data_IF_132600202701
#
_entry.id   IF_132600202701
#
_cell.length_a   1.000
_cell.length_b   1.000
_cell.length_c   1.000
_cell.angle_alpha   90.00
_cell.angle_beta   90.00
_cell.angle_gamma   90.00
#
_symmetry.space_group_name_H-M   'P 1'
#
loop_
_entity.id
_entity.type
_entity.pdbx_description
1 polymer ?
#
# COMPACT_ATOMS: atom_id res chain seq x y z
N UNK A 1 -0.79 12.76 19.28
CA UNK A 1 -1.54 12.75 18.43
C UNK A 1 -1.76 11.44 17.46
N UNK A 2 -2.35 10.70 17.62
CA UNK A 2 -2.12 9.07 16.93
C UNK A 2 -2.63 9.88 15.28
N UNK A 3 -1.63 10.16 14.20
CA UNK A 3 -1.87 10.21 12.85
C UNK A 3 -3.40 9.50 12.54
N UNK A 4 -4.09 10.30 11.97
CA UNK A 4 -5.43 9.59 11.69
C UNK A 4 -5.66 8.66 10.89
N UNK A 5 -4.66 8.36 10.00
CA UNK A 5 -4.10 7.14 9.46
C UNK A 5 -3.89 5.61 9.97
N UNK A 6 -2.95 6.08 10.97
CA UNK A 6 -2.38 4.71 11.92
C UNK A 6 -3.86 4.35 12.64
N UNK A 7 -4.72 4.96 12.04
CA UNK A 7 -6.34 4.98 13.35
C UNK A 7 -7.50 4.03 12.66
N UNK A 8 -7.47 4.52 11.18
CA UNK A 8 -8.08 3.73 10.13
C UNK A 8 -7.46 2.57 9.98
N UNK A 9 -6.20 2.07 10.03
CA UNK A 9 -5.51 0.97 9.37
C UNK A 9 -5.25 -0.19 11.27
N UNK A 10 -5.37 0.37 12.13
CA UNK A 10 -5.94 -0.42 13.51
C UNK A 10 -7.30 -0.82 13.56
N UNK A 11 -8.30 -0.23 13.08
CA UNK A 11 -9.35 -1.10 12.93
C UNK A 11 -9.65 -2.90 13.01
N UNK A 12 -10.02 -3.08 13.94
CA UNK A 12 -10.10 -4.95 14.50
C UNK A 12 -11.18 -5.62 13.30
N UNK A 13 -11.93 -5.31 12.20
CA UNK A 13 -12.58 -5.67 11.80
C UNK A 13 -13.29 -4.44 10.49
N UNK A 14 -13.77 -5.45 9.19
CA UNK A 14 -14.48 -4.85 8.30
C UNK A 14 -15.71 -3.70 8.47
N UNK A 15 -16.07 -4.19 9.75
CA UNK A 15 -17.50 -2.96 9.90
C UNK A 15 -16.73 -1.68 10.07
N UNK A 16 -15.66 -1.46 11.64
CA UNK A 16 -15.21 -0.62 11.98
C UNK A 16 -14.47 0.03 11.19
N UNK A 17 -13.55 -0.61 10.45
CA UNK A 17 -12.87 -0.01 8.76
C UNK A 17 -13.55 0.94 8.07
N UNK A 18 -14.83 0.44 7.88
CA UNK A 18 -15.77 1.06 6.47
C UNK A 18 -16.70 2.26 7.35
N UNK A 19 -16.80 2.03 8.54
CA UNK A 19 -17.11 3.07 9.14
C UNK A 19 -15.54 4.05 9.19
N UNK A 20 -14.70 4.02 9.64
CA UNK A 20 -13.50 5.16 9.71
C UNK A 20 -13.25 5.63 8.36
N UNK A 21 -13.15 4.72 7.16
CA UNK A 21 -12.85 5.14 6.21
C UNK A 21 -13.45 6.11 5.11
N UNK A 22 -15.34 5.84 5.73
CA UNK A 22 -15.82 6.85 4.86
C UNK A 22 -16.07 8.29 6.13
N UNK A 23 -15.96 7.90 7.12
CA UNK A 23 -15.27 9.44 7.94
C UNK A 23 -14.27 9.96 7.78
N UNK A 24 -13.28 9.41 7.07
CA UNK A 24 -11.94 9.95 6.22
C UNK A 24 -12.16 10.64 4.69
N UNK A 25 -12.77 10.06 4.18
CA UNK A 25 -12.62 9.85 3.06
C UNK A 25 -13.96 11.59 2.83
N UNK A 26 -14.91 11.20 3.74
CA UNK A 26 -15.93 12.92 3.82
C UNK A 26 -14.81 14.17 4.31
N UNK A 27 -14.16 13.90 5.28
CA UNK A 27 -13.02 14.81 5.86
C UNK A 27 -12.62 15.12 5.10
N UNK A 28 -11.75 14.56 3.98
CA UNK A 28 -10.78 14.69 2.81
C UNK A 28 -11.35 15.45 1.58
N UNK A 29 -12.36 14.93 1.45
CA UNK A 29 -13.22 15.93 0.69
C UNK A 29 -14.32 17.33 0.82
N UNK A 30 -14.44 17.22 2.35
CA UNK A 30 -14.43 18.63 3.28
C UNK A 30 -13.15 19.64 2.91
N UNK A 31 -12.03 19.04 3.34
CA UNK A 31 -11.04 19.58 3.01
C UNK A 31 -10.55 20.57 2.02
N UNK A 32 -11.15 20.05 1.00
CA UNK A 32 -11.52 20.85 -0.76
C UNK A 32 -10.20 20.88 -1.22
N UNK A 33 -9.15 20.54 -0.79
CA UNK A 33 -7.49 20.36 -0.79
C UNK A 33 -7.06 19.72 -2.41
N UNK A 34 -6.78 20.17 -3.63
CA UNK A 34 -6.73 19.27 -4.55
C UNK A 34 -5.89 18.14 -4.67
N UNK A 35 -4.88 18.15 -4.09
CA UNK A 35 -4.05 17.27 -3.19
C UNK A 35 -4.83 15.99 -3.01
N UNK A 36 -5.82 15.96 -2.19
CA UNK A 36 -6.44 15.13 -1.65
C UNK A 36 -7.75 14.14 -3.06
N UNK A 37 -8.00 15.13 -4.14
CA UNK A 37 -9.02 14.67 -5.11
C UNK A 37 -8.47 13.57 -5.46
N UNK A 38 -6.75 13.20 -5.58
CA UNK A 38 -6.74 11.82 -6.37
C UNK A 38 -6.89 10.69 -5.65
N UNK A 39 -6.56 10.87 -4.23
CA UNK A 39 -6.45 10.53 -3.33
C UNK A 39 -7.43 9.75 -2.76
N UNK A 40 -8.69 10.37 -2.90
CA UNK A 40 -10.17 10.05 -2.25
C UNK A 40 -10.88 9.64 -3.26
N UNK A 41 -10.58 9.62 -4.88
CA UNK A 41 -10.75 8.86 -6.31
C UNK A 41 -10.58 7.64 -6.02
N UNK A 42 -9.27 7.23 -5.66
CA UNK A 42 -8.84 5.97 -5.82
C UNK A 42 -9.58 5.65 -4.44
N UNK A 43 -9.29 6.09 -3.10
CA UNK A 43 -10.06 5.16 -2.28
C UNK A 43 -11.79 4.40 -2.24
N UNK A 44 -12.49 5.78 -2.71
CA UNK A 44 -13.67 5.30 -3.17
C UNK A 44 -13.47 4.24 -4.57
N UNK A 45 -12.79 4.28 -5.40
CA UNK A 45 -12.71 2.80 -6.13
C UNK A 45 -12.56 1.61 -5.79
N UNK A 46 -11.42 1.42 -5.11
CA UNK A 46 -10.98 0.34 -4.09
C UNK A 46 -11.47 0.12 -2.81
N UNK A 47 -12.75 0.62 -2.38
CA UNK A 47 -13.03 1.09 -1.13
C UNK A 47 -13.70 -0.63 -0.46
N UNK A 48 -13.69 -1.30 -1.23
CA UNK A 48 -14.36 -2.41 -0.85
C UNK A 48 -13.35 -3.64 -0.81
N UNK A 49 -12.44 -3.69 -1.19
CA UNK A 49 -11.44 -4.12 -1.07
C UNK A 49 -10.34 -3.96 -0.13
N UNK A 50 -9.90 -2.67 0.40
CA UNK A 50 -9.36 -2.03 1.29
C UNK A 50 -9.82 -2.45 2.50
N UNK A 51 -11.69 -2.03 2.58
CA UNK A 51 -12.24 -2.88 3.43
C UNK A 51 -12.05 -4.35 3.86
N UNK A 52 -12.06 -5.10 2.64
CA UNK A 52 -12.68 -6.96 2.90
C UNK A 52 -11.12 -7.25 4.07
N UNK A 53 -9.70 -6.37 3.21
CA UNK A 53 -8.30 -6.63 3.82
C UNK A 53 -8.11 -6.74 5.24
N UNK A 54 -9.27 -5.98 6.04
CA UNK A 54 -9.22 -6.24 7.59
C UNK A 54 -10.13 -7.51 8.35
N UNK A 55 -10.38 -8.37 7.55
CA UNK A 55 -11.37 -9.24 7.68
C UNK A 55 -10.26 -10.70 7.67
N UNK A 56 -8.86 -10.00 6.67
CA UNK A 56 -8.74 -11.31 6.58
C UNK A 56 -6.42 -10.79 7.25
N UNK A 57 -6.05 -12.03 8.15
CA UNK A 57 -4.69 -11.80 8.61
C UNK A 57 -3.98 -11.50 7.72
N UNK A 58 -3.85 -11.38 6.78
CA UNK A 58 -2.54 -11.09 5.16
C UNK A 58 -2.08 -9.49 5.35
N UNK A 59 -0.90 -10.16 5.83
CA UNK A 59 0.49 -8.47 5.88
C UNK A 59 1.03 -8.48 4.85
N UNK A 60 1.35 -7.16 3.98
CA UNK A 60 1.92 -7.07 3.08
C UNK A 60 3.50 -7.10 3.48
N UNK A 61 3.91 -7.24 4.72
CA UNK A 61 5.38 -7.64 5.17
C UNK A 61 6.08 -7.92 4.33
N UNK A 62 5.80 -9.45 4.01
CA UNK A 62 7.11 -10.40 3.01
C UNK A 62 7.02 -9.92 1.26
N UNK A 63 6.19 -9.05 1.18
CA UNK A 63 5.86 -8.39 0.17
C UNK A 63 6.74 -6.75 -0.11
N UNK A 64 6.92 -6.09 1.09
CA UNK A 64 7.71 -5.14 1.20
C UNK A 64 9.22 -5.53 1.38
N UNK A 65 9.22 -6.65 1.76
CA UNK A 65 10.89 -7.00 2.28
C UNK A 65 11.48 -7.69 0.43
N UNK A 66 10.69 -7.74 -0.02
CA UNK A 66 10.92 -8.57 -1.29
C UNK A 66 11.11 -7.29 -2.70
N UNK A 67 10.27 -6.53 -2.55
CA UNK A 67 10.42 -5.09 -3.03
C UNK A 67 11.82 -4.44 -2.62
N UNK A 68 11.97 -3.60 -1.22
CA UNK A 68 13.22 -3.85 -1.16
C UNK A 68 14.22 -4.52 -1.49
N UNK A 69 14.86 -6.05 -1.41
CA UNK A 69 15.17 -6.38 -2.09
C UNK A 69 15.64 -6.43 -3.34
N UNK A 70 14.45 -6.22 -4.01
CA UNK A 70 14.72 -6.01 -5.70
C UNK A 70 14.82 -4.43 -5.94
N UNK A 71 14.45 -3.90 -5.18
CA UNK A 71 15.28 -2.23 -5.14
C UNK A 71 16.86 -2.06 -5.01
N UNK A 72 17.29 -2.66 -4.25
CA UNK A 72 18.03 -3.03 -3.91
C UNK A 72 19.33 -3.03 -4.96
N UNK A 73 19.01 -4.61 -5.52
CA UNK A 73 19.72 -5.36 -6.64
C UNK A 73 19.59 -4.48 -7.67
N UNK A 74 18.43 -3.39 -8.28
CA UNK A 74 18.37 -2.59 -9.05
C UNK A 74 19.55 -1.48 -8.93
N UNK A 75 19.56 -1.15 -7.77
CA UNK A 75 21.01 -0.17 -7.55
C UNK A 75 22.14 -0.98 -7.67
N UNK A 76 22.17 -1.95 -7.57
CA UNK A 76 23.96 -2.56 -7.28
C UNK A 76 24.28 -3.51 -8.35
N UNK A 77 23.25 -2.87 -9.53
CA UNK A 77 23.38 -3.10 -11.36
C UNK A 77 23.50 -2.63 -12.18
N UNK A 78 23.16 -1.25 -11.24
CA UNK A 78 23.01 -0.23 -12.18
C UNK A 78 23.89 0.09 -13.82
N UNK A 79 23.59 -0.10 -14.98
CA UNK A 79 24.02 -0.30 -16.13
C UNK A 79 23.92 -1.40 -17.03
N UNK A 80 23.43 -2.54 -16.22
CA UNK A 80 23.36 -3.99 -16.78
C UNK A 80 22.47 -3.94 -18.10
N UNK A 81 23.13 -4.69 -18.99
CA UNK A 81 22.42 -4.70 -20.47
C UNK A 81 21.74 -5.99 -21.08
N UNK A 82 21.56 -6.64 -19.98
CA UNK A 82 21.09 -8.01 -20.25
C UNK A 82 20.00 -8.12 -19.00
N UNK A 83 18.79 -7.96 -19.48
CA UNK A 83 17.42 -8.27 -18.58
C UNK A 83 17.41 -9.45 -18.05
N UNK A 84 17.90 -10.88 -18.73
CA UNK A 84 17.82 -12.02 -18.23
C UNK A 84 18.53 -12.33 -16.95
N UNK A 85 19.65 -12.20 -17.47
CA UNK A 85 20.87 -12.35 -16.29
C UNK A 85 20.04 -11.42 -14.89
N UNK A 86 19.31 -9.83 -15.18
CA UNK A 86 18.71 -9.04 -14.02
C UNK A 86 17.85 -10.11 -13.05
N UNK A 87 17.08 -10.76 -14.38
CA UNK A 87 16.00 -11.90 -13.52
C UNK A 87 16.35 -13.01 -13.02
N UNK A 88 17.45 -13.40 -13.41
CA UNK A 88 17.85 -14.78 -12.72
C UNK A 88 18.45 -14.23 -11.31
N UNK A 89 19.11 -13.01 -11.25
CA UNK A 89 19.61 -12.44 -9.71
C UNK A 89 18.17 -12.60 -8.92
N UNK A 90 17.29 -11.79 -9.27
CA UNK A 90 16.29 -11.45 -8.80
C UNK A 90 15.82 -12.77 -8.04
N UNK A 91 15.40 -14.15 -8.42
CA UNK A 91 14.80 -15.33 -8.73
C UNK A 91 16.23 -15.80 -7.76
N UNK A 92 17.16 -15.85 -7.47
CA UNK A 92 18.21 -16.07 -6.75
C UNK A 92 18.27 -15.89 -5.32
N UNK A 93 18.18 -14.15 -5.41
CA UNK A 93 18.10 -13.45 -4.49
C UNK A 93 17.14 -13.35 -3.48
N UNK A 94 15.91 -13.52 -3.95
CA UNK A 94 14.58 -13.28 -3.43
C UNK A 94 14.28 -14.29 -2.77
N UNK A 95 14.74 -15.29 -2.94
CA UNK A 95 14.26 -17.01 -2.87
C UNK A 95 14.09 -17.08 -0.89
#
# INVERSE_FOLDING_TARGET
>A
MPCWYQYVLTQPNRVRATKSLREWIKKAEESNLKEFKSCTTAFNKWFDEICNSFDYPWSNGPLEVTHTKIKTLKRNCFGMKNFNLFRKRIMFACK
#
